data_IF_623262858829
#
_entry.id   IF_623262858829
#
_cell.length_a   1.000
_cell.length_b   1.000
_cell.length_c   1.000
_cell.angle_alpha   90.00
_cell.angle_beta   90.00
_cell.angle_gamma   90.00
#
_symmetry.space_group_name_H-M   'P 1'
#
loop_
_entity.id
_entity.type
_entity.pdbx_description
1 polymer ?
#
# COMPACT_ATOMS: atom_id res chain seq x y z
N UNK A 1 13.45 -18.75 -11.20
CA UNK A 1 12.70 -19.05 -12.53
C UNK A 1 12.16 -17.43 -12.91
N UNK A 2 11.65 -16.84 -12.19
CA UNK A 2 10.86 -15.37 -12.30
C UNK A 2 11.93 -14.37 -13.16
N UNK A 3 13.24 -14.50 -12.51
CA UNK A 3 14.18 -13.36 -13.08
C UNK A 3 14.68 -13.41 -15.04
N UNK A 4 14.82 -15.14 -14.91
CA UNK A 4 14.83 -15.49 -16.13
C UNK A 4 13.63 -15.09 -17.33
N UNK A 5 12.59 -15.31 -17.03
CA UNK A 5 11.45 -14.71 -17.53
C UNK A 5 11.23 -13.35 -18.12
N UNK A 6 11.90 -12.43 -17.06
CA UNK A 6 12.17 -11.21 -17.05
C UNK A 6 13.18 -10.74 -18.31
N UNK A 7 14.22 -11.23 -18.16
CA UNK A 7 15.15 -11.30 -18.67
C UNK A 7 15.12 -11.39 -20.06
N UNK A 8 14.51 -12.36 -20.42
CA UNK A 8 14.36 -13.10 -21.74
C UNK A 8 12.94 -12.46 -22.49
N UNK A 9 11.78 -11.34 -21.71
CA UNK A 9 11.07 -10.76 -22.10
C UNK A 9 11.45 -9.24 -22.27
N UNK A 10 12.40 -8.60 -21.51
CA UNK A 10 13.32 -7.54 -22.26
C UNK A 10 13.83 -7.64 -22.90
N UNK A 11 14.54 -9.01 -23.38
CA UNK A 11 15.30 -8.80 -24.83
C UNK A 11 14.47 -9.00 -25.98
N UNK A 12 13.04 -9.32 -26.19
CA UNK A 12 12.49 -9.91 -27.17
C UNK A 12 11.59 -8.71 -27.90
N UNK A 13 11.22 -7.72 -26.65
CA UNK A 13 11.21 -6.52 -27.08
C UNK A 13 9.21 -6.52 -27.47
N UNK A 14 8.64 -7.18 -27.19
CA UNK A 14 7.26 -7.42 -27.09
C UNK A 14 7.08 -7.47 -25.98
N UNK A 15 5.17 -6.42 -26.39
CA UNK A 15 4.35 -6.40 -25.05
C UNK A 15 3.54 -7.80 -24.61
N UNK A 16 3.96 -7.56 -23.56
CA UNK A 16 3.44 -9.05 -22.88
C UNK A 16 2.70 -8.25 -21.34
N UNK A 17 1.75 -9.43 -21.49
CA UNK A 17 0.90 -9.05 -19.94
C UNK A 17 0.54 -10.36 -19.20
N UNK A 18 0.94 -9.90 -17.80
CA UNK A 18 1.11 -11.21 -17.34
C UNK A 18 -0.11 -11.32 -16.32
N UNK A 19 -0.49 -12.26 -15.88
CA UNK A 19 -2.10 -12.54 -14.80
C UNK A 19 -1.52 -13.44 -13.51
N UNK A 20 -1.34 -13.02 -12.05
CA UNK A 20 -0.74 -13.80 -11.22
C UNK A 20 -2.16 -13.44 -10.52
N UNK A 21 -2.16 -14.27 -9.38
CA UNK A 21 -2.60 -13.98 -8.11
C UNK A 21 -1.61 -13.38 -7.21
N UNK A 22 -0.63 -13.68 -7.11
CA UNK A 22 0.49 -13.69 -6.26
C UNK A 22 1.15 -11.63 -6.36
N UNK A 23 1.23 -11.23 -5.49
CA UNK A 23 1.24 -9.92 -5.06
C UNK A 23 3.05 -9.37 -5.57
N UNK A 24 3.85 -10.45 -4.77
CA UNK A 24 5.37 -10.27 -5.11
C UNK A 24 5.60 -10.65 -6.37
N UNK A 25 4.85 -11.68 -7.63
CA UNK A 25 5.09 -12.06 -8.60
C UNK A 25 5.02 -10.80 -8.86
N UNK A 26 3.48 -9.77 -9.20
CA UNK A 26 2.93 -8.70 -9.56
C UNK A 26 3.89 -7.59 -9.62
N UNK A 27 4.36 -7.01 -8.33
CA UNK A 27 5.41 -6.03 -8.15
C UNK A 27 6.15 -6.38 -8.50
N UNK A 28 7.29 -7.11 -9.01
CA UNK A 28 8.67 -7.20 -8.97
C UNK A 28 8.68 -7.38 -10.51
N UNK A 29 7.91 -7.89 -11.69
CA UNK A 29 8.06 -8.26 -12.93
C UNK A 29 7.52 -7.30 -13.55
N UNK A 30 6.83 -6.44 -13.04
CA UNK A 30 5.78 -5.44 -14.32
C UNK A 30 6.34 -3.87 -14.20
N UNK A 31 5.95 -3.23 -15.29
CA UNK A 31 6.47 -2.00 -15.43
C UNK A 31 4.99 -1.28 -15.12
N UNK A 32 3.68 -1.86 -14.94
CA UNK A 32 2.63 -1.75 -14.54
C UNK A 32 1.80 -2.90 -13.49
N UNK A 33 1.23 -2.58 -12.98
CA UNK A 33 0.35 -3.38 -12.31
C UNK A 33 -1.28 -3.10 -12.47
N UNK A 34 -2.05 -3.92 -13.13
CA UNK A 34 -3.61 -3.17 -12.61
C UNK A 34 -4.17 -4.13 -11.53
N UNK A 35 -4.85 -3.81 -10.63
CA UNK A 35 -5.18 -4.50 -9.68
C UNK A 35 -6.90 -4.40 -9.65
N UNK A 36 -6.95 -5.43 -10.10
CA UNK A 36 -9.06 -5.98 -10.40
C UNK A 36 -9.71 -6.93 -9.21
N UNK A 37 -11.18 -6.14 -9.33
CA UNK A 37 -12.07 -6.60 -8.31
C UNK A 37 -13.17 -6.55 -9.16
N UNK A 38 -14.06 -7.73 -8.82
CA UNK A 38 -15.52 -7.95 -9.98
C UNK A 38 -15.45 -7.60 -11.24
N UNK A 39 -14.09 -8.07 -12.13
CA UNK A 39 -14.14 -7.86 -13.21
C UNK A 39 -13.80 -6.37 -13.68
N UNK A 40 -13.50 -5.40 -12.71
CA UNK A 40 -13.45 -4.12 -13.07
C UNK A 40 -11.60 -3.59 -12.40
N UNK A 41 -11.04 -3.29 -13.50
CA UNK A 41 -9.52 -2.58 -12.99
C UNK A 41 -10.37 -1.53 -11.48
N UNK A 42 -9.99 -1.46 -10.57
CA UNK A 42 -9.68 -0.85 -9.23
C UNK A 42 -8.41 0.38 -9.42
N UNK A 43 -7.38 -0.24 -9.45
CA UNK A 43 -6.23 0.74 -10.05
C UNK A 43 -5.40 0.19 -10.96
N UNK A 44 -4.67 0.79 -11.57
CA UNK A 44 -3.49 0.93 -12.75
C UNK A 44 -2.27 1.59 -12.70
N UNK A 45 -1.30 1.54 -11.89
CA UNK A 45 0.15 1.99 -11.64
C UNK A 45 1.20 1.63 -11.67
N UNK A 46 2.65 1.98 -11.76
CA UNK A 46 3.64 1.36 -11.33
C UNK A 46 3.64 0.58 -9.88
N UNK A 47 4.91 -0.17 -10.23
CA UNK A 47 4.53 -1.36 -8.68
C UNK A 47 4.99 -0.53 -7.29
N UNK A 48 5.65 0.66 -7.73
CA UNK A 48 5.85 1.48 -6.20
C UNK A 48 4.74 2.64 -5.66
N UNK A 49 3.88 2.44 -6.58
CA UNK A 49 2.95 3.25 -6.26
C UNK A 49 1.26 2.47 -6.13
N UNK A 50 1.43 1.74 -6.42
CA UNK A 50 0.67 0.34 -5.77
C UNK A 50 0.79 0.01 -4.96
N UNK A 51 1.85 -0.46 -3.92
CA UNK A 51 2.41 -0.67 -2.75
C UNK A 51 2.87 0.70 -1.38
N UNK A 52 2.79 2.36 -2.23
CA UNK A 52 3.12 3.07 -1.24
C UNK A 52 2.02 3.82 -1.49
N UNK A 53 0.79 4.13 -2.47
CA UNK A 53 0.04 5.10 -2.40
C UNK A 53 -1.14 4.19 -2.78
N UNK A 54 -1.83 3.23 -2.52
CA UNK A 54 -3.08 2.25 -3.10
C UNK A 54 -4.61 3.47 -2.92
N UNK A 55 -4.82 3.60 -3.66
CA UNK A 55 -5.97 4.51 -4.19
C UNK A 55 -7.48 4.26 -3.82
N UNK A 56 -7.87 2.63 -2.89
CA UNK A 56 -8.54 2.07 -2.61
C UNK A 56 -8.17 1.25 -1.31
N UNK A 57 -8.99 1.13 -0.31
CA UNK A 57 -9.16 0.04 0.69
C UNK A 57 -8.87 -1.66 0.08
N UNK A 58 -9.41 -1.11 -1.02
CA UNK A 58 -9.67 -2.90 -1.78
C UNK A 58 -8.16 -3.16 -2.22
N UNK A 59 -7.18 -2.08 -2.91
CA UNK A 59 -6.31 -2.11 -3.37
C UNK A 59 -5.27 -2.35 -2.13
N UNK A 60 -5.36 -1.57 -1.13
CA UNK A 60 -4.44 -1.48 0.14
C UNK A 60 -4.37 -3.03 0.61
N UNK A 61 -5.69 -3.36 0.76
CA UNK A 61 -5.74 -4.74 1.66
C UNK A 61 -5.56 -5.79 0.31
N UNK A 62 -5.49 -5.48 -0.74
CA UNK A 62 -4.96 -6.64 -1.72
C UNK A 62 -3.46 -6.37 -1.97
N UNK A 63 -2.95 -5.46 -1.30
CA UNK A 63 -1.19 -5.58 -1.28
C UNK A 63 -0.36 -5.93 -0.36
N UNK A 64 -1.28 -6.46 1.11
CA UNK A 64 0.07 -7.14 2.20
C UNK A 64 -0.69 -5.87 3.18
N UNK A 65 -0.76 -7.16 4.42
CA UNK A 65 -0.84 -6.80 5.66
C UNK A 65 -0.74 -5.54 6.00
N UNK A 66 -1.51 -4.46 5.96
CA UNK A 66 -1.28 -3.36 6.78
C UNK A 66 -1.81 -3.80 7.64
N UNK A 67 -1.03 -3.09 9.29
CA UNK A 67 -1.12 -3.15 10.44
C UNK A 67 -2.34 -2.00 11.12
N UNK A 68 -3.81 -2.27 10.83
CA UNK A 68 -4.48 -1.50 11.26
C UNK A 68 -4.54 -1.10 12.77
N UNK A 69 -3.90 0.14 12.80
CA UNK A 69 -3.82 0.10 14.28
C UNK A 69 -5.06 1.18 14.98
N UNK A 70 -5.83 1.09 15.98
CA UNK A 70 -7.05 2.06 16.32
C UNK A 70 -6.10 2.85 17.26
N UNK A 71 -6.40 3.92 17.52
CA UNK A 71 -6.14 4.65 18.45
C UNK A 71 -7.04 6.58 18.73
N UNK A 72 -6.66 7.17 19.42
CA UNK A 72 -7.04 8.46 20.02
C UNK A 72 -6.65 9.43 19.69
N UNK A 73 -6.97 10.27 18.62
CA UNK A 73 -5.86 11.72 18.58
C UNK A 73 -6.02 12.46 19.68
N UNK A 74 -4.58 12.65 20.08
CA UNK A 74 -4.46 13.41 21.02
C UNK A 74 -4.00 14.98 20.78
N UNK A 75 -3.29 14.65 20.00
CA UNK A 75 -2.65 16.32 19.26
C UNK A 75 -2.68 16.16 17.83
N UNK A 76 -2.71 17.38 17.22
CA UNK A 76 -2.78 17.80 15.89
C UNK A 76 -1.89 19.26 15.30
N UNK A 77 -0.70 18.83 15.39
CA UNK A 77 0.30 19.68 15.16
C UNK A 77 0.58 20.35 13.75
N UNK A 78 2.14 19.88 13.42
CA UNK A 78 2.87 19.45 11.87
C UNK A 78 2.38 17.92 12.14
N UNK A 79 2.52 17.05 12.85
CA UNK A 79 2.13 15.15 12.83
C UNK A 79 0.95 15.24 13.26
N UNK A 80 0.37 14.15 13.32
CA UNK A 80 -1.12 13.79 14.25
C UNK A 80 -0.23 12.88 15.25
N UNK A 81 -0.51 13.13 16.40
CA UNK A 81 -0.24 11.78 17.44
C UNK A 81 -1.42 11.28 17.94
N UNK A 82 -1.30 10.08 17.45
CA UNK A 82 -2.56 9.61 18.19
C UNK A 82 -2.15 8.11 19.49
N UNK A 83 -2.60 8.00 20.19
CA UNK A 83 -2.49 7.15 21.08
C UNK A 83 -3.43 5.82 21.03
N UNK A 84 -2.46 4.52 20.69
CA UNK A 84 -2.96 3.30 20.49
C UNK A 84 -2.88 2.36 21.47
N UNK A 85 -3.67 1.75 21.67
CA UNK A 85 -3.76 0.46 22.97
C UNK A 85 -2.90 -0.53 22.51
N UNK A 86 -2.11 -0.51 21.37
CA UNK A 86 -1.15 -1.73 21.02
C UNK A 86 0.47 -1.52 20.94
N UNK A 87 0.42 0.16 20.49
CA UNK A 87 1.81 0.91 20.84
C UNK A 87 2.09 2.04 21.70
N UNK A 88 1.39 2.51 22.03
CA UNK A 88 1.25 3.61 22.96
C UNK A 88 1.09 5.09 22.22
N UNK A 89 1.39 5.95 22.16
CA UNK A 89 1.43 7.25 21.63
C UNK A 89 2.13 7.19 20.15
N UNK A 90 1.81 7.09 18.67
CA UNK A 90 2.41 7.26 17.61
C UNK A 90 2.47 8.13 16.83
N UNK A 91 3.21 9.02 16.21
CA UNK A 91 3.08 10.27 15.23
C UNK A 91 3.13 9.84 13.78
N UNK A 92 1.56 9.70 13.75
CA UNK A 92 1.49 9.74 11.66
C UNK A 92 1.03 11.00 11.17
N UNK A 93 1.38 10.98 9.95
CA UNK A 93 0.76 12.30 9.22
C UNK A 93 -0.46 12.09 8.81
N UNK A 94 -1.40 13.03 8.77
CA UNK A 94 -3.02 13.01 8.45
C UNK A 94 -3.17 12.99 7.42
N UNK A 95 -2.12 12.64 6.13
CA UNK A 95 -2.82 12.20 4.80
C UNK A 95 -3.87 13.47 4.48
N UNK A 96 -3.70 14.25 4.58
CA UNK A 96 -4.62 15.63 4.38
C UNK A 96 -6.20 15.49 4.55
N UNK A 97 -6.37 14.42 5.71
CA UNK A 97 -7.40 14.84 6.29
C UNK A 97 -7.41 15.84 7.46
N UNK A 98 -8.90 15.88 7.78
CA UNK A 98 -8.94 16.89 8.67
C UNK A 98 -9.46 15.92 10.06
N UNK A 99 -8.29 16.61 10.80
CA UNK A 99 -8.56 15.21 12.49
C UNK A 99 -8.74 16.04 13.48
N UNK A 100 -9.07 16.02 14.55
CA UNK A 100 -9.42 17.02 15.78
C UNK A 100 -9.16 15.50 16.85
N UNK A 101 -8.13 16.87 17.96
CA UNK A 101 -8.04 16.31 19.25
C UNK A 101 -8.88 15.28 19.72
N UNK A 102 -9.18 13.82 20.35
CA UNK A 102 -10.45 13.15 20.67
C UNK A 102 -10.89 12.19 19.47
N UNK A 103 -10.37 12.57 18.48
CA UNK A 103 -11.10 11.28 17.41
C UNK A 103 -10.67 10.01 17.12
N UNK A 104 -11.52 9.31 17.21
CA UNK A 104 -11.77 8.07 17.00
C UNK A 104 -10.73 7.59 14.98
N UNK A 105 -9.26 7.30 15.24
CA UNK A 105 -8.66 7.07 13.85
C UNK A 105 -8.29 5.70 13.83
N UNK A 106 -8.03 5.36 12.38
CA UNK A 106 -7.80 3.87 12.38
C UNK A 106 -6.67 4.43 11.04
N UNK A 107 -5.19 4.16 12.04
CA UNK A 107 -3.87 4.62 11.47
C UNK A 107 -3.68 3.15 10.56
N UNK A 108 -2.67 2.95 9.28
CA UNK A 108 -2.20 2.25 8.43
C UNK A 108 -0.95 2.54 8.39
N UNK A 109 -0.59 1.14 9.10
CA UNK A 109 1.09 1.09 9.47
C UNK A 109 1.41 -0.16 8.68
N UNK A 110 2.07 0.30 7.64
CA UNK A 110 2.35 -0.17 6.16
C UNK A 110 4.42 -1.40 6.75
N UNK A 111 4.70 -1.89 6.01
CA UNK A 111 5.97 -2.51 6.32
C UNK A 111 7.19 -1.59 5.57
N UNK A 112 7.59 -0.52 6.74
CA UNK A 112 9.11 -0.08 6.84
C UNK A 112 9.54 0.17 8.14
N UNK A 113 9.63 -1.43 8.46
CA UNK A 113 10.99 -1.24 9.55
C UNK A 113 12.39 -1.01 8.74
N UNK A 114 12.99 0.40 8.69
CA UNK A 114 14.47 0.37 8.95
C UNK A 114 14.80 0.11 10.33
N UNK A 115 15.77 -0.84 10.38
CA UNK A 115 16.56 -1.13 11.82
C UNK A 115 17.37 0.33 11.75
#
# INVERSE_FOLDING_TARGET
>A
MQIELRMLQQQVGITFVFVTHDQEEALTLSDRVAVMNEGRIIQQAPPRDIYERPSSREVADFIGQMNLLNGIVESVEEQVVVSSAELGSVSVNANNQAVHPGDRVTSQLGPKIFL
#
